data_IF_829853785576
#
_entry.id   IF_829853785576
#
_cell.length_a   1.000
_cell.length_b   1.000
_cell.length_c   1.000
_cell.angle_alpha   90.00
_cell.angle_beta   90.00
_cell.angle_gamma   90.00
#
_symmetry.space_group_name_H-M   'P 1'
#
loop_
_entity.id
_entity.type
_entity.pdbx_description
1 polymer ?
#
# COMPACT_ATOMS: atom_id res chain seq x y z
N UNK A 1 23.43 -7.74 25.77
CA UNK A 1 24.35 -8.07 24.91
C UNK A 1 24.13 -7.49 23.58
N UNK A 2 24.85 -6.22 23.34
CA UNK A 2 25.22 -5.98 22.23
C UNK A 2 25.65 -6.54 21.05
N UNK A 3 25.01 -6.77 20.17
CA UNK A 3 25.26 -7.76 18.58
C UNK A 3 25.62 -6.04 17.67
N UNK A 4 26.71 -5.65 17.90
CA UNK A 4 27.15 -5.33 16.32
C UNK A 4 27.42 -6.16 15.53
N UNK A 5 27.27 -6.10 14.48
CA UNK A 5 27.49 -6.63 12.95
C UNK A 5 28.48 -5.68 12.39
N UNK A 6 29.81 -5.63 12.31
CA UNK A 6 30.56 -4.96 11.50
C UNK A 6 30.96 -5.67 10.27
N UNK A 7 30.62 -5.14 9.11
CA UNK A 7 30.50 -4.95 7.25
C UNK A 7 32.07 -4.85 7.17
N UNK A 8 32.47 -6.43 6.98
CA UNK A 8 33.80 -6.14 6.74
C UNK A 8 33.62 -5.76 4.69
N UNK A 9 34.43 -4.77 4.61
CA UNK A 9 34.81 -4.14 3.37
C UNK A 9 35.69 -5.13 2.56
N UNK A 10 35.54 -5.52 1.19
CA UNK A 10 36.04 -6.10 0.16
C UNK A 10 35.88 -4.89 -0.94
N UNK A 11 37.09 -4.67 -0.71
CA UNK A 11 37.16 -3.85 -2.73
C UNK A 11 37.46 -4.94 -3.08
N UNK A 12 36.12 -4.66 -4.53
CA UNK A 12 37.12 -4.86 -5.78
C UNK A 12 36.83 -4.17 -7.00
N UNK A 13 37.87 -4.22 -7.62
CA UNK A 13 38.54 -3.22 -8.24
C UNK A 13 37.81 -2.79 -9.73
N UNK A 14 37.67 -1.56 -10.01
CA UNK A 14 36.82 -0.99 -11.17
C UNK A 14 37.46 -1.81 -12.82
N UNK A 15 37.26 -2.41 -13.41
CA UNK A 15 37.06 -2.31 -14.76
C UNK A 15 35.77 -1.66 -15.23
N UNK A 16 36.54 -0.52 -16.30
CA UNK A 16 35.37 -0.06 -17.01
C UNK A 16 35.45 -0.51 -17.89
N UNK A 17 33.89 -1.61 -18.80
CA UNK A 17 33.43 -2.01 -19.98
C UNK A 17 32.71 -0.02 -20.49
N UNK A 18 34.02 0.01 -21.34
CA UNK A 18 33.02 0.66 -22.50
C UNK A 18 32.05 -0.08 -23.48
N UNK A 19 30.92 0.61 -23.50
CA UNK A 19 29.90 0.40 -24.64
C UNK A 19 30.40 0.76 -25.78
N UNK A 20 30.67 0.31 -26.73
CA UNK A 20 30.53 0.52 -28.14
C UNK A 20 29.02 0.38 -28.76
N UNK A 21 28.63 2.05 -29.67
CA UNK A 21 27.78 1.96 -30.32
C UNK A 21 27.31 1.46 -31.19
N UNK A 22 27.11 0.44 -31.60
CA UNK A 22 26.20 -0.52 -33.06
C UNK A 22 24.86 0.47 -32.81
N UNK A 23 25.07 0.96 -34.28
CA UNK A 23 23.71 1.01 -34.63
C UNK A 23 22.99 0.15 -35.65
N UNK A 24 22.11 -0.52 -35.15
CA UNK A 24 21.17 -1.15 -36.15
C UNK A 24 19.81 -0.73 -35.87
N UNK A 25 19.18 -0.09 -36.67
CA UNK A 25 18.01 0.39 -37.44
C UNK A 25 17.38 -0.63 -38.08
N UNK A 26 16.50 -1.74 -37.37
CA UNK A 26 15.57 -2.13 -38.05
C UNK A 26 14.75 -3.17 -36.81
N UNK A 27 13.67 -2.47 -35.86
CA UNK A 27 13.36 -2.98 -34.81
C UNK A 27 11.62 -3.03 -35.35
N UNK A 28 11.28 -4.10 -35.53
CA UNK A 28 9.63 -4.38 -35.60
C UNK A 28 9.70 -3.60 -34.18
N UNK A 29 8.28 -2.78 -34.01
CA UNK A 29 7.83 -1.67 -32.67
C UNK A 29 7.41 -3.66 -31.83
N UNK A 30 8.35 -3.59 -30.90
CA UNK A 30 8.36 -5.45 -30.03
C UNK A 30 7.03 -4.49 -28.96
N UNK A 31 6.32 -4.79 -29.05
CA UNK A 31 5.19 -4.45 -28.05
C UNK A 31 5.48 -5.66 -27.00
N UNK A 32 6.19 -5.09 -26.07
CA UNK A 32 6.53 -5.97 -25.30
C UNK A 32 5.85 -6.54 -24.13
N UNK A 33 4.35 -6.21 -24.24
CA UNK A 33 3.33 -7.07 -23.29
C UNK A 33 2.00 -7.40 -24.38
N UNK A 34 1.94 -8.31 -24.78
CA UNK A 34 0.52 -8.45 -25.47
C UNK A 34 -0.66 -8.13 -25.14
N UNK A 35 -0.92 -8.31 -24.20
CA UNK A 35 -2.23 -7.99 -23.52
C UNK A 35 -2.03 -7.20 -21.99
N UNK A 36 -3.17 -6.69 -21.64
CA UNK A 36 -3.45 -6.60 -20.30
C UNK A 36 -3.08 -7.98 -19.07
N UNK A 37 -3.57 -8.82 -19.44
CA UNK A 37 -2.95 -10.45 -18.74
C UNK A 37 -1.76 -10.60 -18.74
N UNK A 38 -0.82 -10.10 -19.67
CA UNK A 38 0.28 -10.58 -19.94
C UNK A 38 0.91 -9.58 -18.89
N UNK A 39 0.75 -7.72 -18.82
CA UNK A 39 2.14 -7.37 -18.11
C UNK A 39 1.13 -7.91 -16.35
N UNK A 40 0.11 -7.32 -16.23
CA UNK A 40 -0.02 -8.40 -15.05
C UNK A 40 0.28 -9.40 -14.38
N UNK A 41 0.32 -10.90 -15.02
CA UNK A 41 0.83 -12.18 -14.80
C UNK A 41 2.39 -11.54 -14.82
N UNK A 42 3.14 -11.19 -15.70
CA UNK A 42 4.22 -11.01 -15.10
C UNK A 42 4.60 -9.77 -13.99
N UNK A 43 3.94 -9.03 -13.79
CA UNK A 43 4.20 -7.73 -12.38
C UNK A 43 3.78 -8.81 -11.23
N UNK A 44 3.01 -9.61 -11.19
CA UNK A 44 2.07 -10.50 -10.21
C UNK A 44 3.09 -11.79 -9.84
N UNK A 45 3.74 -12.18 -11.10
CA UNK A 45 4.56 -13.38 -10.60
C UNK A 45 6.11 -12.93 -9.84
N UNK A 46 6.21 -11.75 -10.42
CA UNK A 46 7.51 -10.64 -10.03
C UNK A 46 7.21 -10.19 -8.04
N UNK A 47 5.95 -10.07 -8.09
CA UNK A 47 5.59 -9.28 -6.70
C UNK A 47 5.69 -11.18 -5.98
N UNK A 48 4.99 -12.30 -6.40
CA UNK A 48 5.36 -13.51 -5.69
C UNK A 48 6.44 -14.02 -5.33
N UNK A 49 7.12 -13.40 -5.94
CA UNK A 49 9.02 -13.92 -6.03
C UNK A 49 9.41 -13.23 -4.89
N UNK A 50 9.30 -12.29 -4.50
CA UNK A 50 10.30 -11.13 -3.79
C UNK A 50 9.46 -10.84 -2.12
N UNK A 51 8.43 -11.25 -1.82
CA UNK A 51 7.78 -11.11 -0.58
C UNK A 51 8.61 -12.03 0.68
N UNK A 52 9.06 -10.96 1.56
CA UNK A 52 9.63 -11.37 2.57
C UNK A 52 9.71 -11.20 4.18
N UNK A 53 8.98 -9.88 4.09
CA UNK A 53 8.53 -9.31 5.15
C UNK A 53 6.81 -9.06 5.60
N UNK A 54 6.46 -8.62 6.52
CA UNK A 54 5.00 -8.80 6.98
C UNK A 54 4.06 -8.01 6.38
N UNK A 55 4.70 -6.27 6.06
CA UNK A 55 4.01 -5.62 5.58
C UNK A 55 3.65 -6.17 3.75
N UNK A 56 4.98 -6.63 3.11
CA UNK A 56 5.00 -6.91 2.24
C UNK A 56 4.04 -8.10 1.55
N UNK A 57 3.96 -9.28 2.27
CA UNK A 57 2.54 -9.77 2.61
C UNK A 57 1.15 -9.53 2.34
N UNK A 58 0.79 -8.26 3.52
CA UNK A 58 0.00 -8.18 2.87
C UNK A 58 -0.79 -7.09 2.33
N UNK A 59 0.11 -6.16 1.85
CA UNK A 59 0.43 -5.36 0.65
C UNK A 59 -0.21 -6.38 -0.95
N UNK A 60 0.56 -7.34 -0.53
CA UNK A 60 0.45 -8.38 -1.94
C UNK A 60 -0.89 -9.23 -1.86
N UNK A 61 -1.37 -9.50 -0.15
CA UNK A 61 -2.75 -10.07 -0.04
C UNK A 61 -3.68 -9.17 -1.16
N UNK A 62 -3.78 -7.58 -0.46
CA UNK A 62 -4.69 -6.69 -1.04
C UNK A 62 -4.16 -6.56 -2.60
N UNK A 63 -3.81 -6.80 -3.25
CA UNK A 63 -3.62 -6.38 -4.62
C UNK A 63 -3.95 -7.93 -5.41
N UNK A 64 -3.92 -9.18 -4.74
CA UNK A 64 -3.98 -10.28 -5.19
C UNK A 64 -6.00 -9.92 -5.31
N UNK A 65 -6.42 -10.09 -3.94
CA UNK A 65 -7.85 -9.30 -3.82
C UNK A 65 -8.70 -8.54 -5.28
N UNK A 66 -7.79 -7.11 -5.32
CA UNK A 66 -7.97 -6.69 -6.39
C UNK A 66 -8.00 -6.85 -7.66
N UNK A 67 -6.80 -8.00 -7.92
CA UNK A 67 -6.73 -8.57 -9.10
C UNK A 67 -7.52 -9.73 -9.72
N UNK A 68 -7.69 -11.26 -8.92
CA UNK A 68 -8.13 -12.23 -8.64
C UNK A 68 -9.37 -12.26 -8.41
N UNK A 69 -10.01 -11.69 -7.21
CA UNK A 69 -10.80 -11.59 -6.40
C UNK A 69 -11.52 -10.57 -6.19
N UNK A 70 -11.85 -9.36 -7.09
CA UNK A 70 -12.41 -8.23 -7.36
C UNK A 70 -13.76 -8.34 -6.43
N UNK A 71 -14.44 -9.15 -6.54
CA UNK A 71 -15.91 -9.06 -5.88
C UNK A 71 -15.75 -8.98 -4.31
N UNK A 72 -14.56 -9.41 -3.65
CA UNK A 72 -13.90 -9.25 -2.39
C UNK A 72 -13.00 -8.02 -2.14
N UNK A 73 -12.74 -7.41 -2.94
CA UNK A 73 -11.90 -5.50 -2.48
C UNK A 73 -12.91 -5.17 -2.15
N UNK A 74 -12.42 -4.04 -1.19
CA UNK A 74 -13.48 -3.11 -0.27
C UNK A 74 -13.75 -2.11 -1.62
N UNK A 75 -13.43 -2.02 -2.63
CA UNK A 75 -13.89 -1.31 -4.30
C UNK A 75 -14.96 -2.01 -4.51
N UNK A 76 -15.65 -3.17 -4.18
CA UNK A 76 -16.60 -3.91 -4.76
C UNK A 76 -17.97 -3.63 -4.51
N UNK A 77 -19.57 -3.71 -4.84
CA UNK A 77 -20.82 -3.28 -4.84
C UNK A 77 -21.11 -3.89 -3.33
N UNK A 78 -20.60 -5.38 -2.89
CA UNK A 78 -20.91 -6.07 -2.11
C UNK A 78 -19.50 -6.65 -1.22
N UNK A 79 -18.83 -6.17 -0.89
CA UNK A 79 -17.23 -6.60 -0.70
C UNK A 79 -17.05 -7.05 0.74
N UNK A 80 -18.39 -7.60 1.60
CA UNK A 80 -18.33 -8.66 3.17
C UNK A 80 -19.01 -9.68 2.90
N UNK A 81 -19.89 -9.62 1.77
CA UNK A 81 -20.81 -10.83 1.69
C UNK A 81 -20.18 -11.93 0.45
N UNK A 82 -20.40 -13.09 0.93
CA UNK A 82 -20.05 -14.23 0.46
C UNK A 82 -21.24 -15.01 -0.83
N UNK A 83 -20.05 -14.42 -2.05
CA UNK A 83 -21.03 -14.75 -2.77
C UNK A 83 -21.06 -15.87 -3.56
N UNK A 84 -20.25 -17.34 -2.89
CA UNK A 84 -20.19 -18.56 -3.36
C UNK A 84 -19.12 -18.85 -3.91
N UNK A 85 -18.22 -18.24 -4.20
CA UNK A 85 -16.81 -18.70 -4.79
C UNK A 85 -15.62 -17.59 -4.27
N UNK A 86 -14.90 -18.89 -3.63
CA UNK A 86 -13.93 -19.18 -2.83
C UNK A 86 -12.42 -18.20 -3.36
N UNK A 87 -12.15 -17.33 -2.95
CA UNK A 87 -11.08 -16.45 -3.05
C UNK A 87 -9.77 -17.07 -3.02
N UNK A 88 -9.63 -18.42 -3.54
CA UNK A 88 -8.80 -19.21 -3.51
C UNK A 88 -7.16 -18.25 -3.28
N UNK A 89 -6.70 -17.72 -4.36
CA UNK A 89 -5.71 -16.73 -4.47
C UNK A 89 -5.41 -15.74 -3.24
N UNK A 90 -6.84 -15.26 -2.94
CA UNK A 90 -6.66 -13.97 -1.51
C UNK A 90 -6.03 -14.93 -0.06
N UNK A 91 -7.21 -16.20 -0.20
CA UNK A 91 -6.58 -17.22 1.21
C UNK A 91 -5.46 -17.84 1.38
N UNK A 92 -4.84 -17.81 -0.14
CA UNK A 92 -3.36 -18.41 0.38
C UNK A 92 -2.35 -17.36 1.18
N UNK A 93 -2.61 -16.11 0.46
CA UNK A 93 -1.78 -15.06 0.89
C UNK A 93 -2.38 -14.89 2.65
N UNK A 94 -3.78 -15.23 2.97
CA UNK A 94 -3.98 -15.27 4.02
C UNK A 94 -3.24 -16.17 5.05
N UNK A 95 -3.39 -17.69 4.32
CA UNK A 95 -2.99 -18.75 5.35
C UNK A 95 -1.65 -18.66 5.63
N UNK A 96 -0.72 -17.86 4.40
CA UNK A 96 0.75 -17.22 4.68
C UNK A 96 0.80 -16.52 5.92
N UNK A 97 -0.21 -15.59 5.85
CA UNK A 97 0.21 -14.81 7.22
C UNK A 97 -0.41 -15.24 8.78
N UNK A 98 -1.15 -16.05 8.31
CA UNK A 98 -2.05 -16.42 9.60
C UNK A 98 -0.90 -17.65 10.31
N UNK A 99 -0.58 -18.51 9.79
CA UNK A 99 0.49 -19.40 10.01
C UNK A 99 1.83 -19.32 10.44
N UNK A 100 2.58 -17.70 9.74
CA UNK A 100 3.28 -16.90 10.54
C UNK A 100 3.07 -15.86 11.39
N UNK A 101 2.13 -16.08 12.24
CA UNK A 101 1.70 -15.14 13.55
C UNK A 101 2.30 -15.51 14.70
N UNK A 102 2.92 -14.50 14.56
CA UNK A 102 4.13 -14.52 16.69
C UNK A 102 2.62 -14.77 17.33
N UNK A 103 3.73 -15.30 19.05
CA UNK A 103 2.86 -15.67 20.20
C UNK A 103 2.08 -14.30 20.71
N UNK A 104 2.85 -13.07 20.31
CA UNK A 104 1.56 -12.19 20.86
C UNK A 104 0.75 -11.15 20.00
N UNK A 105 0.02 -11.82 18.46
CA UNK A 105 -0.65 -11.88 17.90
C UNK A 105 -0.71 -11.27 16.73
N UNK A 106 0.46 -11.24 16.36
CA UNK A 106 1.00 -10.21 15.11
C UNK A 106 0.80 -11.28 13.52
N UNK A 107 0.22 -10.61 12.92
CA UNK A 107 0.48 -11.99 11.69
C UNK A 107 1.64 -11.53 10.82
N UNK A 108 2.01 -12.62 10.05
CA UNK A 108 3.04 -12.32 8.68
C UNK A 108 4.67 -11.94 10.02
N UNK A 109 4.61 -12.45 11.50
CA UNK A 109 6.09 -11.62 11.70
C UNK A 109 6.82 -12.33 12.28
N UNK A 110 6.52 -14.05 11.66
CA UNK A 110 7.37 -15.20 12.09
C UNK A 110 8.22 -15.28 10.88
N UNK A 111 9.07 -13.93 10.57
CA UNK A 111 9.93 -14.49 9.28
C UNK A 111 11.52 -14.80 9.92
N UNK A 112 11.84 -15.75 9.66
CA UNK A 112 12.90 -16.45 10.08
C UNK A 112 13.30 -16.39 12.37
N UNK A 113 14.42 -16.36 12.03
CA UNK A 113 14.91 -15.93 13.56
C UNK A 113 14.88 -14.35 13.68
N UNK A 114 13.67 -13.79 13.14
CA UNK A 114 13.86 -12.11 13.58
C UNK A 114 12.13 -12.29 14.23
N UNK A 115 11.84 -10.79 14.87
CA UNK A 115 10.40 -10.49 14.45
C UNK A 115 10.76 -8.79 14.15
N UNK A 116 9.76 -8.46 13.22
CA UNK A 116 10.01 -7.12 13.04
C UNK A 116 9.74 -6.20 14.26
N UNK A 117 10.02 -5.23 14.07
CA UNK A 117 10.13 -3.84 14.93
C UNK A 117 8.68 -3.06 14.84
N UNK A 118 8.36 -3.68 13.81
CA UNK A 118 6.67 -2.68 13.32
C UNK A 118 5.54 -3.82 14.35
N UNK A 119 5.05 -2.33 14.54
CA UNK A 119 3.62 -2.56 15.45
C UNK A 119 2.77 -3.31 14.39
N UNK A 120 2.31 -2.45 12.93
CA UNK A 120 1.24 -2.13 12.54
C UNK A 120 1.44 -2.90 10.91
N UNK A 121 2.34 -3.53 10.77
CA UNK A 121 2.78 -4.43 9.28
C UNK A 121 2.23 -5.61 9.37
N UNK A 122 1.99 -6.59 10.35
CA UNK A 122 1.11 -7.11 10.50
C UNK A 122 -0.45 -7.16 9.80
N UNK A 123 -0.80 -6.18 10.38
CA UNK A 123 -2.76 -5.76 10.32
C UNK A 123 -2.80 -5.78 8.93
N UNK A 124 -1.66 -5.52 7.69
CA UNK A 124 -2.00 -5.17 6.50
C UNK A 124 -2.76 -6.61 5.87
N UNK A 125 -1.96 -7.69 5.97
CA UNK A 125 -2.61 -8.99 6.27
C UNK A 125 -3.94 -9.21 6.63
N UNK A 126 -4.55 -8.99 7.99
CA UNK A 126 -5.76 -8.48 8.82
C UNK A 126 -7.30 -8.57 7.88
N UNK A 127 -6.83 -8.04 6.64
CA UNK A 127 -8.53 -8.32 6.03
C UNK A 127 -8.54 -8.99 5.24
N UNK A 128 -7.34 -9.54 4.50
CA UNK A 128 -7.46 -11.00 3.85
C UNK A 128 -7.79 -12.27 4.86
N UNK A 129 -7.49 -11.75 6.00
CA UNK A 129 -7.54 -13.42 7.38
C UNK A 129 -8.65 -13.14 7.28
N UNK A 130 -9.13 -11.78 7.88
CA UNK A 130 -10.81 -12.00 8.15
C UNK A 130 -11.58 -12.25 6.86
N UNK A 131 -11.42 -11.73 5.96
CA UNK A 131 -11.66 -12.35 4.61
C UNK A 131 -12.46 -14.23 5.06
N UNK A 132 -11.45 -14.63 5.16
CA UNK A 132 -11.52 -16.24 5.19
C UNK A 132 -12.73 -16.86 5.81
N UNK A 133 -13.07 -16.08 7.16
CA UNK A 133 -14.18 -16.56 8.48
C UNK A 133 -15.03 -16.37 7.88
N UNK A 134 -15.53 -15.91 6.35
CA UNK A 134 -16.68 -15.70 5.55
C UNK A 134 -17.18 -16.75 4.71
N UNK A 135 -15.84 -16.63 3.73
CA UNK A 135 -16.06 -17.29 2.80
C UNK A 135 -15.06 -18.93 2.70
N UNK A 136 -14.34 -19.19 3.31
CA UNK A 136 -13.82 -20.64 3.98
C UNK A 136 -14.84 -20.77 5.16
N UNK A 137 -15.88 -21.97 4.82
CA UNK A 137 -16.55 -21.97 6.09
C UNK A 137 -16.50 -23.04 6.81
N UNK A 138 -15.60 -24.09 6.34
CA UNK A 138 -15.32 -25.28 6.74
C UNK A 138 -14.06 -25.27 7.78
N UNK A 139 -13.15 -23.93 7.76
CA UNK A 139 -12.09 -23.52 8.56
C UNK A 139 -12.73 -21.86 9.52
N UNK A 140 -13.86 -21.68 9.28
CA UNK A 140 -14.01 -20.41 9.86
C UNK A 140 -13.84 -19.80 10.76
N UNK A 141 -13.66 -20.56 12.11
CA UNK A 141 -12.82 -20.17 13.74
C UNK A 141 -11.69 -20.22 13.44
N UNK A 142 -10.77 -20.74 12.79
CA UNK A 142 -8.97 -20.54 12.42
C UNK A 142 -8.94 -19.27 12.08
N UNK A 143 -9.57 -18.38 10.56
CA UNK A 143 -9.64 -17.47 10.84
C UNK A 143 -10.26 -16.21 10.86
N UNK A 144 -11.18 -16.44 11.68
CA UNK A 144 -11.86 -15.46 13.00
C UNK A 144 -10.90 -14.91 14.22
N UNK A 145 -10.03 -16.55 14.72
CA UNK A 145 -9.31 -16.39 15.71
C UNK A 145 -8.02 -15.79 15.23
N UNK A 146 -7.72 -16.07 14.02
CA UNK A 146 -6.17 -15.40 13.69
C UNK A 146 -6.30 -13.73 13.62
N UNK A 147 -7.58 -13.13 13.48
CA UNK A 147 -8.10 -11.96 12.86
C UNK A 147 -8.29 -11.19 14.10
N UNK A 148 -8.62 -11.92 15.20
CA UNK A 148 -8.78 -11.92 16.51
C UNK A 148 -7.71 -11.40 17.25
N UNK A 149 -6.39 -11.93 17.02
CA UNK A 149 -5.36 -12.33 17.47
C UNK A 149 -4.40 -10.72 17.01
N UNK A 150 -4.97 -10.50 15.98
CA UNK A 150 -3.86 -9.40 15.38
C UNK A 150 -4.64 -8.35 16.15
N UNK A 151 -6.21 -8.14 16.02
CA UNK A 151 -6.40 -7.25 16.48
C UNK A 151 -6.81 -6.99 18.45
N UNK A 152 -6.92 -7.96 18.72
CA UNK A 152 -6.28 -7.94 20.35
C UNK A 152 -4.71 -7.36 20.44
N UNK A 153 -3.80 -7.64 19.53
CA UNK A 153 -2.37 -7.05 19.92
C UNK A 153 -2.76 -5.53 19.75
N UNK A 154 -3.70 -5.15 18.40
CA UNK A 154 -3.25 -3.78 17.92
C UNK A 154 -4.23 -2.73 19.21
N UNK A 155 -5.35 -3.53 19.46
CA UNK A 155 -5.88 -2.72 20.61
C UNK A 155 -5.59 -2.52 22.15
N UNK A 156 -5.04 -3.60 22.52
CA UNK A 156 -4.18 -3.57 24.01
C UNK A 156 -2.90 -3.90 23.82
N UNK A 157 -1.95 -3.98 23.10
CA UNK A 157 -0.82 -3.95 23.35
C UNK A 157 0.25 -3.41 22.00
N UNK A 158 -0.26 -2.35 21.63
CA UNK A 158 0.36 -1.48 20.83
C UNK A 158 0.80 -0.12 21.94
N UNK A 159 1.48 0.64 21.51
CA UNK A 159 1.75 1.80 21.87
C UNK A 159 0.65 3.10 21.92
N UNK A 160 0.25 3.68 23.01
CA UNK A 160 -0.02 5.17 22.49
C UNK A 160 0.64 6.03 22.09
N UNK A 161 0.60 7.20 21.14
CA UNK A 161 1.00 8.50 21.16
C UNK A 161 0.27 9.53 22.05
N UNK A 162 1.22 10.59 21.86
CA UNK A 162 0.19 11.20 23.31
C UNK A 162 -1.05 11.98 22.60
N UNK A 163 -1.27 11.41 21.46
CA UNK A 163 -2.50 12.04 20.98
C UNK A 163 -3.55 11.15 20.83
N UNK A 164 -3.12 9.50 21.43
CA UNK A 164 -3.65 8.17 21.44
C UNK A 164 -3.55 7.22 19.77
N UNK A 165 -3.23 8.02 18.67
CA UNK A 165 -2.79 7.48 17.74
C UNK A 165 -2.29 5.81 18.07
N UNK A 166 -2.30 4.63 17.34
CA UNK A 166 -1.19 3.30 17.59
C UNK A 166 -0.16 3.70 16.84
N UNK A 167 0.82 3.84 17.78
CA UNK A 167 2.14 3.52 17.51
C UNK A 167 2.43 2.60 16.48
N UNK A 168 3.26 3.22 15.14
CA UNK A 168 3.66 2.12 14.10
C UNK A 168 5.00 0.97 14.86
N UNK A 169 5.44 1.51 16.15
CA UNK A 169 6.35 0.80 16.39
C UNK A 169 6.31 0.20 18.24
N UNK A 170 6.91 -1.05 18.46
CA UNK A 170 6.37 -1.62 19.50
C UNK A 170 7.04 -0.98 20.30
N UNK A 171 8.35 -0.56 20.69
CA UNK A 171 9.19 0.05 21.32
C UNK A 171 9.48 1.10 21.68
N UNK A 172 8.66 2.27 20.52
CA UNK A 172 8.76 3.45 20.93
C UNK A 172 7.24 4.20 20.50
N UNK A 173 6.94 5.29 20.45
CA UNK A 173 5.61 6.26 19.68
C UNK A 173 6.19 6.72 18.68
N UNK A 174 5.74 6.22 17.76
CA UNK A 174 6.57 6.72 16.31
C UNK A 174 5.22 6.73 15.34
N UNK A 175 4.99 8.03 14.45
CA UNK A 175 3.75 7.87 13.70
C UNK A 175 4.65 7.96 12.27
N UNK A 176 4.67 7.02 11.46
CA UNK A 176 5.31 6.27 9.73
C UNK A 176 3.84 6.79 9.16
N UNK A 177 4.05 7.67 7.93
CA UNK A 177 2.70 7.44 6.75
C UNK A 177 2.13 6.42 6.13
N UNK A 178 3.29 5.61 6.71
CA UNK A 178 3.07 3.83 6.15
C UNK A 178 1.84 3.41 6.81
N UNK A 179 2.05 3.38 8.25
CA UNK A 179 1.06 3.00 9.10
C UNK A 179 -0.54 3.18 8.77
N UNK A 180 -0.93 4.36 7.88
CA UNK A 180 -2.10 4.71 7.73
C UNK A 180 -2.62 3.35 6.57
N UNK A 181 -1.88 2.70 6.01
CA UNK A 181 -2.60 1.53 5.45
C UNK A 181 -2.36 0.58 5.66
N UNK A 182 -1.27 0.44 6.83
CA UNK A 182 -1.67 -1.23 7.70
C UNK A 182 -2.28 -1.27 8.46
N UNK A 183 -2.41 -0.68 9.48
CA UNK A 183 -3.92 -0.84 10.44
C UNK A 183 -4.54 -0.60 10.06
N UNK A 184 -5.43 1.17 9.99
CA UNK A 184 -6.64 1.38 10.16
C UNK A 184 -7.83 0.94 8.54
N UNK A 185 -6.80 0.12 7.83
CA UNK A 185 -7.75 -0.72 7.06
C UNK A 185 -8.43 -1.76 7.40
N UNK A 186 -7.51 -2.76 7.72
CA UNK A 186 -8.11 -3.73 9.08
C UNK A 186 -8.80 -3.67 10.30
N UNK A 187 -8.60 -2.43 11.03
CA UNK A 187 -9.51 -2.22 11.78
C UNK A 187 -11.42 -1.97 11.19
N UNK A 188 -11.14 -0.97 10.34
CA UNK A 188 -12.13 -0.69 9.28
C UNK A 188 -13.45 -2.11 8.99
N UNK A 189 -12.09 -2.82 8.06
CA UNK A 189 -12.42 -3.87 7.65
C UNK A 189 -13.31 -5.00 8.51
N UNK A 190 -12.67 -5.00 9.92
CA UNK A 190 -13.09 -5.74 10.93
C UNK A 190 -14.70 -5.35 11.65
N UNK A 191 -14.58 -3.71 11.87
CA UNK A 191 -15.68 -3.15 12.08
C UNK A 191 -16.76 -3.31 11.21
N UNK A 192 -16.68 -3.27 9.88
CA UNK A 192 -17.56 -3.68 8.77
C UNK A 192 -18.31 -5.06 8.78
N UNK A 193 -16.85 -5.94 8.69
CA UNK A 193 -18.15 -7.58 8.55
C UNK A 193 -18.63 -7.54 10.22
N UNK A 194 -17.75 -7.16 11.41
CA UNK A 194 -18.61 -7.25 12.65
C UNK A 194 -19.37 -6.54 12.68
N UNK A 195 -20.14 -5.87 12.26
CA UNK A 195 -21.12 -4.60 12.49
C UNK A 195 -20.91 -3.80 13.41
N UNK A 196 -19.36 -3.39 13.71
CA UNK A 196 -18.99 -2.44 15.00
C UNK A 196 -18.51 -1.17 14.55
N UNK A 197 -19.73 0.11 14.49
CA UNK A 197 -18.91 0.77 14.48
C UNK A 197 -17.66 2.06 15.11
N UNK A 198 -17.36 1.40 16.47
CA UNK A 198 -16.71 1.66 18.02
C UNK A 198 -15.16 1.29 16.19
N UNK A 199 -15.07 0.61 16.00
CA UNK A 199 -13.63 -0.05 15.57
C UNK A 199 -14.12 0.68 13.77
N UNK A 200 -14.63 0.92 13.28
CA UNK A 200 -14.74 1.84 12.08
C UNK A 200 -14.52 3.41 12.19
N UNK A 201 -14.98 3.63 13.71
CA UNK A 201 -14.53 5.24 13.91
C UNK A 201 -13.20 5.13 14.47
N UNK A 202 -12.47 4.12 15.49
CA UNK A 202 -11.05 4.04 15.64
C UNK A 202 -10.24 4.32 14.09
N UNK A 203 -10.34 3.29 13.24
CA UNK A 203 -9.67 3.35 12.16
C UNK A 203 -10.10 4.90 11.14
N UNK A 204 -10.64 5.47 11.18
CA UNK A 204 -10.82 7.21 11.08
C UNK A 204 -10.00 7.97 11.64
N UNK A 205 -10.20 7.62 13.02
CA UNK A 205 -9.52 8.60 13.89
C UNK A 205 -8.08 8.25 14.02
N UNK A 206 -7.12 6.94 13.38
CA UNK A 206 -6.06 7.04 13.09
C UNK A 206 -5.55 7.42 12.36
N UNK A 207 -6.28 7.31 11.35
CA UNK A 207 -6.14 8.52 9.75
C UNK A 207 -5.62 10.08 9.84
N UNK A 208 -7.09 10.31 10.83
CA UNK A 208 -7.04 11.42 11.28
C UNK A 208 -5.57 12.09 11.74
N UNK A 209 -5.22 11.32 13.28
CA UNK A 209 -4.13 11.94 14.06
C UNK A 209 -2.96 11.67 13.79
N UNK A 210 -3.03 10.47 12.48
CA UNK A 210 -1.61 10.33 11.48
C UNK A 210 -1.90 11.81 10.98
N UNK A 211 -2.66 12.25 10.04
CA UNK A 211 -2.45 13.57 9.65
C UNK A 211 -2.14 14.44 10.11
N UNK A 212 -2.70 14.68 11.40
CA UNK A 212 -2.52 16.16 12.10
C UNK A 212 -1.24 16.10 12.26
N UNK A 213 -0.51 14.82 12.79
CA UNK A 213 0.68 14.64 13.53
C UNK A 213 2.26 15.07 12.24
N UNK A 214 1.97 14.54 10.89
CA UNK A 214 2.78 14.69 10.09
C UNK A 214 2.40 15.74 8.75
N UNK A 215 1.41 16.13 8.52
CA UNK A 215 0.84 17.36 7.83
C UNK A 215 1.55 18.21 7.74
N UNK A 216 2.03 18.69 6.89
CA UNK A 216 3.20 20.12 6.23
C UNK A 216 2.70 20.82 5.49
N UNK A 217 2.96 21.76 5.01
CA UNK A 217 2.82 22.75 3.94
C UNK A 217 4.52 22.72 2.90
N UNK A 218 4.17 21.69 1.62
CA UNK A 218 4.71 21.48 0.84
C UNK A 218 5.43 22.56 -0.22
N UNK A 219 6.38 21.99 -0.94
CA UNK A 219 6.24 23.67 -2.15
C UNK A 219 5.27 23.11 -3.19
N UNK A 220 4.58 22.40 -3.51
CA UNK A 220 3.44 22.01 -4.26
C UNK A 220 1.78 21.88 -3.71
N UNK A 221 2.06 21.69 -2.43
CA UNK A 221 0.56 21.46 -1.50
C UNK A 221 0.54 21.02 -0.35
N UNK A 222 -0.14 20.75 0.57
CA UNK A 222 0.05 20.10 1.55
C UNK A 222 0.27 18.65 1.25
N UNK A 223 1.49 18.13 2.15
CA UNK A 223 1.60 16.72 2.04
C UNK A 223 2.50 16.20 3.25
N UNK A 224 2.22 15.05 3.33
CA UNK A 224 3.17 14.32 4.56
C UNK A 224 4.41 14.41 4.77
N UNK A 225 4.84 14.70 5.96
CA UNK A 225 5.88 13.90 6.61
C UNK A 225 6.34 12.13 6.84
N UNK A 226 7.40 12.30 6.46
CA UNK A 226 7.38 10.61 6.33
C UNK A 226 7.13 10.25 8.08
N UNK A 227 8.30 10.20 9.05
CA UNK A 227 8.34 9.88 10.34
C UNK A 227 8.76 10.93 11.45
N UNK A 228 7.75 10.84 12.59
CA UNK A 228 7.49 11.57 13.39
C UNK A 228 7.55 10.60 14.70
N UNK A 229 9.08 11.34 15.93
CA UNK A 229 9.33 10.50 17.11
C UNK A 229 8.22 11.08 18.12
N UNK A 230 6.98 10.64 18.48
CA UNK A 230 5.98 11.05 19.50
C UNK A 230 6.69 11.57 20.45
N UNK A 231 7.54 10.46 21.38
CA UNK A 231 8.17 10.03 21.96
C UNK A 231 9.34 10.76 22.56
N UNK A 232 10.10 11.27 21.59
CA UNK A 232 11.44 12.18 21.71
C UNK A 232 11.29 13.30 21.24
N UNK A 233 9.80 13.73 21.01
CA UNK A 233 9.82 15.03 20.34
C UNK A 233 10.21 15.47 19.45
N UNK A 234 10.60 14.70 17.82
CA UNK A 234 11.59 14.59 17.05
C UNK A 234 11.17 13.87 16.02
N UNK A 235 11.41 15.06 14.57
CA UNK A 235 11.69 14.10 13.24
C UNK A 235 12.76 13.32 13.03
N UNK A 236 12.52 11.63 12.82
CA UNK A 236 13.31 11.20 12.62
C UNK A 236 13.49 11.66 11.04
N UNK A 237 12.19 11.16 10.12
CA UNK A 237 12.56 11.98 8.58
C UNK A 237 11.20 13.10 8.45
N UNK A 238 12.04 14.50 8.11
CA UNK A 238 11.40 14.99 7.89
C UNK A 238 10.79 15.10 6.27
N UNK A 239 10.98 14.43 5.77
CA UNK A 239 11.02 15.11 3.89
C UNK A 239 9.42 14.32 3.92
N UNK A 240 8.64 14.89 2.61
CA UNK A 240 7.92 14.60 2.15
C UNK A 240 7.94 13.71 1.32
N UNK A 241 8.09 12.37 1.21
CA UNK A 241 8.51 11.10 0.80
C UNK A 241 7.21 10.57 0.01
N UNK A 242 6.77 10.84 -1.38
CA UNK A 242 6.25 10.18 -2.11
C UNK A 242 5.69 8.53 -2.00
N UNK A 243 6.68 7.74 -1.38
CA UNK A 243 5.77 6.78 -0.93
C UNK A 243 5.20 6.37 0.32
N UNK A 244 5.46 7.42 1.09
CA UNK A 244 4.85 7.46 2.05
C UNK A 244 3.82 8.21 2.18
N UNK A 245 3.27 8.86 1.35
CA UNK A 245 1.91 9.54 0.94
C UNK A 245 1.42 8.82 0.17
N UNK A 246 1.74 7.88 -0.72
CA UNK A 246 1.04 7.34 -1.11
C UNK A 246 0.56 6.05 -0.31
N UNK A 247 1.49 5.38 0.32
CA UNK A 247 0.63 4.67 1.79
C UNK A 247 -0.52 5.42 2.57
N UNK A 248 -0.54 6.45 2.81
CA UNK A 248 -1.29 7.23 3.50
C UNK A 248 -2.78 7.35 2.57
N UNK A 249 -2.39 7.72 1.38
CA UNK A 249 -3.65 7.98 0.48
C UNK A 249 -4.33 6.37 0.01
N UNK A 250 -3.19 5.08 -0.27
CA UNK A 250 -4.18 4.20 0.16
C UNK A 250 -4.69 3.87 1.28
N UNK A 251 -4.49 3.81 2.22
CA UNK A 251 -4.96 3.66 3.32
C UNK A 251 -6.37 4.34 3.67
N UNK A 252 -5.92 5.29 3.58
CA UNK A 252 -7.53 6.22 3.41
C UNK A 252 -8.53 6.46 2.61
N UNK A 253 -8.30 5.67 1.36
CA UNK A 253 -9.58 5.30 0.42
C UNK A 253 -9.96 3.95 0.71
N UNK A 254 -9.14 3.30 1.25
CA UNK A 254 -10.16 1.89 1.34
C UNK A 254 -10.38 1.67 2.71
N UNK A 255 -10.19 2.72 3.58
CA UNK A 255 -11.00 2.86 4.74
C UNK A 255 -12.16 3.85 4.43
N UNK A 256 -12.15 4.81 3.63
CA UNK A 256 -13.35 5.30 2.98
C UNK A 256 -14.34 4.37 2.68
N UNK A 257 -14.10 3.86 1.51
CA UNK A 257 -14.55 2.83 0.82
C UNK A 257 -15.61 2.02 2.13
N UNK A 258 -14.86 1.45 2.71
CA UNK A 258 -14.83 0.41 3.73
C UNK A 258 -16.10 1.07 4.47
N UNK A 259 -16.13 1.96 5.17
CA UNK A 259 -17.18 2.75 5.99
C UNK A 259 -17.96 3.31 5.26
N UNK A 260 -18.23 3.99 4.72
CA UNK A 260 -19.49 3.69 3.25
C UNK A 260 -19.87 2.74 2.60
N UNK A 261 -19.53 1.39 2.35
CA UNK A 261 -20.19 0.12 2.20
C UNK A 261 -20.36 -0.54 3.32
N UNK A 262 -20.27 -0.12 4.75
CA UNK A 262 -20.75 -1.15 6.17
C UNK A 262 -22.31 -0.54 6.18
N UNK A 263 -22.80 -1.09 7.35
CA UNK A 263 -24.12 -1.18 7.87
C UNK A 263 -23.88 0.43 8.33
N UNK A 264 -22.87 1.21 8.70
CA UNK A 264 -22.96 2.38 9.14
C UNK A 264 -22.31 3.92 8.55
N UNK A 265 -22.70 3.66 7.08
CA UNK A 265 -21.78 4.65 5.85
C UNK A 265 -22.79 5.79 5.83
N UNK A 266 -23.94 5.84 5.91
CA UNK A 266 -24.84 6.72 6.08
C UNK A 266 -24.90 7.60 7.57
N UNK A 267 -24.46 7.09 8.67
CA UNK A 267 -24.21 8.06 9.96
C UNK A 267 -22.61 8.45 9.70
N UNK A 268 -21.83 7.61 9.16
CA UNK A 268 -20.24 8.12 9.30
C UNK A 268 -19.95 8.89 7.83
N UNK A 269 -21.17 9.20 7.31
CA UNK A 269 -20.65 9.92 6.51
C UNK A 269 -19.93 11.09 6.17
N UNK A 270 -19.86 12.01 7.39
CA UNK A 270 -19.10 13.25 7.36
C UNK A 270 -17.21 12.46 7.71
N UNK A 271 -17.23 11.17 8.05
CA UNK A 271 -15.66 10.34 8.44
C UNK A 271 -15.54 9.77 6.75
N UNK A 272 -16.09 9.68 6.30
CA UNK A 272 -15.77 9.21 4.50
C UNK A 272 -15.93 10.33 3.74
N UNK A 273 -16.50 11.63 4.09
CA UNK A 273 -15.57 12.87 3.17
C UNK A 273 -15.01 13.55 3.76
N UNK A 274 -14.22 13.02 5.05
CA UNK A 274 -13.06 13.85 5.50
C UNK A 274 -11.73 13.23 4.96
N UNK A 275 -11.85 11.58 4.86
CA UNK A 275 -10.88 10.57 4.29
C UNK A 275 -10.99 11.12 2.60
N UNK A 276 -11.64 11.37 1.76
CA UNK A 276 -11.82 11.49 0.75
C UNK A 276 -11.34 12.93 0.32
N UNK A 277 -11.18 13.97 1.29
CA UNK A 277 -10.77 15.52 1.09
C UNK A 277 -9.25 15.41 1.17
N UNK A 278 -8.89 14.61 2.56
CA UNK A 278 -7.52 13.90 2.85
C UNK A 278 -6.70 13.29 1.50
N UNK A 279 -7.31 12.59 0.87
CA UNK A 279 -6.85 11.43 -0.03
C UNK A 279 -6.86 12.49 -1.47
N UNK A 280 -7.89 13.54 -1.56
CA UNK A 280 -7.33 14.79 -2.47
C UNK A 280 -6.48 15.73 -2.10
N UNK A 281 -5.85 16.36 -1.13
CA UNK A 281 -4.73 17.16 -0.41
C UNK A 281 -3.51 16.59 -0.98
N UNK A 282 -3.77 14.82 -0.58
CA UNK A 282 -2.43 14.23 -1.14
C UNK A 282 -2.24 13.96 -2.73
N UNK A 283 -3.44 13.61 -3.52
CA UNK A 283 -3.06 13.74 -4.74
C UNK A 283 -3.09 14.69 -5.60
N UNK A 284 -3.62 16.09 -4.92
CA UNK A 284 -3.32 17.36 -5.49
C UNK A 284 -1.51 18.19 -5.45
N UNK A 285 -1.40 17.66 -4.30
CA UNK A 285 0.61 18.26 -3.85
C UNK A 285 1.24 17.17 -4.64
N UNK A 286 0.67 15.92 -4.84
CA UNK A 286 1.78 14.78 -5.59
C UNK A 286 1.63 15.07 -7.15
N UNK A 287 0.69 14.84 -7.22
CA UNK A 287 0.41 15.28 -9.05
C UNK A 287 1.05 16.75 -9.67
N UNK A 288 1.35 17.34 -8.42
CA UNK A 288 1.51 18.99 -8.89
C UNK A 288 2.94 19.28 -8.89
N UNK A 289 3.82 18.32 -8.47
CA UNK A 289 5.20 17.77 -8.30
C UNK A 289 5.78 16.82 -9.32
N UNK A 290 4.61 16.05 -10.22
CA UNK A 290 5.32 15.05 -11.36
C UNK A 290 6.53 15.50 -11.77
N UNK A 291 7.30 14.38 -11.78
CA UNK A 291 8.98 14.68 -12.83
C UNK A 291 8.62 14.69 -14.52
N UNK A 292 9.81 15.54 -15.38
CA UNK A 292 9.22 15.24 -16.13
C UNK A 292 9.35 13.98 -17.00
N UNK A 293 9.40 12.95 -16.61
CA UNK A 293 9.21 11.63 -16.88
C UNK A 293 7.72 11.27 -16.79
N UNK A 294 6.84 12.37 -16.12
CA UNK A 294 5.79 12.01 -15.54
C UNK A 294 5.53 10.87 -14.34
N UNK A 295 6.43 10.59 -13.89
CA UNK A 295 6.61 9.62 -12.48
C UNK A 295 6.52 10.71 -11.62
N UNK A 296 5.46 10.26 -9.82
CA UNK A 296 6.02 11.03 -9.32
C UNK A 296 7.40 10.89 -8.79
N UNK A 297 7.98 11.67 -7.57
CA UNK A 297 9.33 11.86 -7.50
C UNK A 297 9.45 11.34 -5.89
N UNK A 298 10.51 10.51 -5.58
CA UNK A 298 10.22 9.63 -4.39
C UNK A 298 10.39 10.68 -3.00
N UNK A 299 11.02 11.94 -2.95
CA UNK A 299 10.84 13.04 -2.62
C UNK A 299 10.01 14.47 -2.96
N UNK A 300 9.03 15.02 -2.29
CA UNK A 300 9.24 16.22 -3.33
C UNK A 300 10.33 17.14 -2.51
N UNK A 301 10.48 16.64 -1.37
CA UNK A 301 11.36 17.81 -0.46
C UNK A 301 11.98 17.01 0.29
N UNK A 302 13.38 17.08 0.59
CA UNK A 302 13.84 16.81 1.85
C UNK A 302 14.72 15.26 2.18
N UNK A 303 14.76 14.88 0.12
CA UNK A 303 15.69 13.53 0.80
C UNK A 303 15.87 13.22 -1.05
N UNK A 304 16.04 12.38 -2.02
CA UNK A 304 16.19 11.58 -3.44
C UNK A 304 15.12 12.08 -4.12
N UNK A 305 15.50 12.32 -5.01
CA UNK A 305 14.32 13.07 -6.33
C UNK A 305 14.49 12.38 -7.79
N UNK A 306 14.49 11.06 -7.56
CA UNK A 306 14.27 10.20 -9.04
C UNK A 306 13.35 10.03 -8.49
N UNK A 307 11.97 9.89 -10.24
CA UNK A 307 10.65 9.21 -10.54
C UNK A 307 10.89 8.24 -10.12
N UNK A 308 9.44 7.72 -9.11
CA UNK A 308 9.56 6.59 -8.22
C UNK A 308 8.25 6.20 -8.75
N UNK A 309 7.95 4.67 -9.51
CA UNK A 309 6.91 3.80 -10.08
C UNK A 309 6.35 3.69 -8.63
N UNK A 310 6.86 3.26 -7.11
CA UNK A 310 6.19 2.64 -6.29
C UNK A 310 5.05 3.98 -5.95
N UNK A 311 4.94 4.93 -5.46
CA UNK A 311 4.51 6.05 -4.98
C UNK A 311 3.57 6.23 -6.52
N UNK A 312 4.10 6.05 -7.69
CA UNK A 312 3.26 6.97 -8.81
C UNK A 312 2.06 5.82 -9.00
N UNK A 313 2.32 4.52 -8.97
CA UNK A 313 1.58 3.46 -9.12
C UNK A 313 -0.19 3.58 -8.25
N UNK A 314 0.42 3.52 -7.04
CA UNK A 314 -0.08 3.70 -5.77
C UNK A 314 -1.13 4.91 -5.49
N UNK A 315 -1.03 5.75 -6.17
CA UNK A 315 -1.52 7.27 -6.23
C UNK A 315 -2.74 7.03 -7.84
N UNK A 316 -1.99 6.80 -8.41
CA UNK A 316 -2.78 6.42 -9.82
C UNK A 316 -4.02 5.68 -9.81
N UNK A 317 -3.49 4.67 -8.49
CA UNK A 317 -4.73 3.31 -8.08
C UNK A 317 -5.81 4.19 -7.50
N UNK A 318 -5.35 5.16 -6.22
CA UNK A 318 -6.08 6.25 -5.38
C UNK A 318 -7.26 6.66 -6.46
N UNK A 319 -5.97 7.25 -7.87
CA UNK A 319 -7.13 8.69 -8.53
C UNK A 319 -8.09 7.58 -8.98
N UNK A 320 -7.88 6.62 -9.93
CA UNK A 320 -9.07 5.68 -10.69
C UNK A 320 -10.07 5.31 -9.94
N UNK A 321 -9.69 4.77 -8.31
CA UNK A 321 -10.41 4.20 -7.08
C UNK A 321 -11.37 5.61 -6.78
N UNK A 322 -10.74 6.95 -6.46
CA UNK A 322 -11.49 7.71 -6.23
C UNK A 322 -12.87 8.76 -7.38
N UNK A 323 -12.06 8.49 -8.96
CA UNK A 323 -13.15 8.60 -9.77
C UNK A 323 -14.24 7.60 -9.96
N UNK A 324 -14.36 6.67 -9.82
CA UNK A 324 -15.44 5.69 -9.33
C UNK A 324 -16.39 6.06 -8.65
N UNK A 325 -15.96 5.97 -7.05
CA UNK A 325 -16.53 5.99 -5.90
C UNK A 325 -17.06 7.29 -5.54
N UNK A 326 -16.01 8.45 -6.07
CA UNK A 326 -16.58 9.89 -5.40
C UNK A 326 -15.98 11.02 -6.98
N UNK A 327 -16.97 10.65 -7.77
CA UNK A 327 -16.55 11.30 -8.97
C UNK A 327 -16.62 12.76 -8.62
N UNK A 328 -17.36 13.55 -8.46
CA UNK A 328 -17.98 15.00 -7.91
C UNK A 328 -16.85 15.44 -6.94
N UNK A 329 -15.61 14.47 -6.19
CA UNK A 329 -14.56 14.87 -5.98
C UNK A 329 -13.46 14.79 -6.89
N UNK A 330 -12.98 13.58 -7.35
CA UNK A 330 -12.13 13.27 -8.25
C UNK A 330 -12.72 13.57 -9.65
N UNK A 331 -12.60 14.18 -10.33
CA UNK A 331 -12.90 14.59 -11.85
C UNK A 331 -12.32 14.34 -12.90
N UNK A 332 -12.08 14.40 -13.70
CA UNK A 332 -11.35 14.77 -15.22
C UNK A 332 -10.11 14.68 -14.88
N UNK A 333 -9.86 16.22 -14.80
CA UNK A 333 -8.35 16.23 -13.85
C UNK A 333 -7.14 15.08 -13.62
N UNK A 334 -8.01 14.32 -12.81
CA UNK A 334 -7.42 13.52 -11.78
C UNK A 334 -6.81 12.26 -12.37
N UNK A 335 -8.25 11.41 -13.46
CA UNK A 335 -7.97 10.27 -14.60
C UNK A 335 -7.00 11.18 -15.65
N UNK A 336 -6.54 12.04 -16.32
CA UNK A 336 -6.34 12.07 -16.80
C UNK A 336 -4.89 12.53 -16.21
N UNK A 337 -4.31 12.66 -14.92
CA UNK A 337 -3.20 12.70 -13.99
C UNK A 337 -2.78 11.34 -14.30
N UNK A 338 -3.44 10.54 -13.59
CA UNK A 338 -3.46 9.00 -13.48
C UNK A 338 -3.08 8.17 -14.74
N UNK A 339 -3.26 8.68 -15.81
CA UNK A 339 -3.41 8.22 -16.95
C UNK A 339 -2.33 8.35 -17.27
N UNK A 340 -1.42 9.76 -17.48
CA UNK A 340 -0.08 9.74 -17.53
C UNK A 340 1.00 9.12 -17.02
N UNK A 341 1.01 9.15 -15.34
CA UNK A 341 1.37 8.09 -14.53
C UNK A 341 1.48 7.01 -15.01
N UNK A 342 0.76 6.05 -15.43
CA UNK A 342 0.02 4.61 -15.46
C UNK A 342 0.86 4.78 -17.00
N UNK A 343 0.93 4.94 -18.21
CA UNK A 343 1.83 5.13 -19.01
C UNK A 343 2.92 5.73 -18.48
N UNK A 344 3.65 6.09 -17.90
CA UNK A 344 5.17 5.94 -17.53
C UNK A 344 5.37 4.74 -16.94
N UNK A 345 4.50 4.44 -15.70
CA UNK A 345 4.96 3.09 -14.84
C UNK A 345 5.00 1.98 -15.64
N UNK A 346 3.70 1.65 -17.08
CA UNK A 346 3.83 0.65 -17.82
C UNK A 346 5.04 0.88 -18.68
N UNK A 347 4.94 1.89 -19.44
CA UNK A 347 6.38 1.59 -20.26
C UNK A 347 7.62 1.18 -19.54
N UNK A 348 7.93 1.60 -18.68
CA UNK A 348 9.13 1.46 -17.22
C UNK A 348 9.38 -0.15 -16.82
N UNK A 349 7.74 -0.73 -17.15
CA UNK A 349 8.30 -2.44 -16.75
C UNK A 349 8.97 -3.05 -17.31
N UNK A 350 9.80 -3.73 -16.45
CA UNK A 350 11.34 -4.69 -17.35
C UNK A 350 10.54 -5.97 -17.95
N UNK A 351 11.55 -6.53 -18.91
CA UNK A 351 10.85 -7.76 -19.58
C UNK A 351 10.89 -9.27 -18.21
N UNK A 352 11.17 -9.04 -17.15
CA UNK A 352 11.26 -9.37 -16.13
C UNK A 352 9.89 -9.27 -14.98
N UNK A 353 8.99 -8.26 -15.80
CA UNK A 353 7.74 -7.67 -14.92
C UNK A 353 8.16 -6.61 -14.36
N UNK A 354 9.34 -6.36 -13.32
CA UNK A 354 9.34 -5.58 -12.34
C UNK A 354 8.98 -4.36 -12.80
N UNK A 355 8.41 -3.64 -12.14
CA UNK A 355 8.46 -1.80 -12.21
C UNK A 355 9.94 -1.30 -11.74
N UNK A 356 9.64 -0.17 -12.70
CA UNK A 356 11.05 0.45 -12.50
C UNK A 356 10.98 2.24 -13.43
N UNK A 357 11.92 2.99 -12.64
CA UNK A 357 12.75 2.78 -11.26
C UNK A 357 11.62 2.72 -9.95
N UNK A 358 12.20 1.92 -9.03
CA UNK A 358 11.14 1.77 -7.96
C UNK A 358 12.09 1.90 -6.69
N UNK A 359 11.48 2.74 -5.32
CA UNK A 359 12.21 3.07 -4.05
C UNK A 359 12.61 1.59 -3.56
N UNK A 360 13.77 1.48 -3.58
CA UNK A 360 14.12 0.27 -2.33
C UNK A 360 13.03 0.36 -0.67
N UNK A 361 12.79 -0.59 -0.94
CA UNK A 361 11.75 -0.50 0.32
C UNK A 361 12.59 -0.91 2.06
N UNK A 362 14.11 -1.19 2.11
CA UNK A 362 14.98 -1.26 2.99
C UNK A 362 15.98 0.18 3.11
N UNK A 363 16.03 0.74 2.18
CA UNK A 363 16.62 1.93 1.87
C UNK A 363 15.54 3.21 0.91
N UNK A 364 15.10 3.87 1.44
CA UNK A 364 13.84 4.63 0.85
C UNK A 364 14.64 5.48 -0.02
N UNK A 365 15.92 6.34 0.11
CA UNK A 365 16.61 6.96 -0.39
C UNK A 365 17.51 6.54 -1.69
N UNK A 366 17.29 5.54 -2.10
CA UNK A 366 18.01 4.45 -2.87
C UNK A 366 16.73 4.01 -4.19
N UNK A 367 17.51 4.11 -5.61
CA UNK A 367 16.46 3.17 -6.47
C UNK A 367 16.98 1.45 -5.98
N UNK A 368 15.59 1.09 -5.66
CA UNK A 368 15.91 -0.56 -5.60
C UNK A 368 15.56 -1.22 -7.02
N UNK A 369 16.27 -2.48 -7.11
CA UNK A 369 16.38 -3.46 -8.27
C UNK A 369 14.92 -3.80 -8.18
N UNK A 370 14.23 -4.38 -7.34
CA UNK A 370 12.58 -5.39 -6.46
C UNK A 370 12.42 -4.75 -5.69
N UNK A 371 11.07 -4.66 -5.33
CA UNK A 371 10.36 -3.68 -4.15
C UNK A 371 8.80 -4.86 -4.57
N UNK A 372 8.68 -5.39 -3.48
CA UNK A 372 7.12 -6.50 -3.65
C UNK A 372 6.18 -5.21 -3.81
N UNK A 373 6.44 -4.33 -2.97
CA UNK A 373 4.96 -3.10 -2.19
C UNK A 373 4.81 -2.01 -3.66
N UNK A 374 5.85 -2.24 -4.79
CA UNK A 374 5.96 -1.30 -5.60
C UNK A 374 5.32 -2.74 -6.69
N UNK A 375 5.65 -3.77 -6.90
CA UNK A 375 4.63 -4.81 -7.48
C UNK A 375 3.28 -5.01 -7.38
N UNK A 376 2.64 -4.72 -6.38
CA UNK A 376 1.55 -4.70 -5.30
C UNK A 376 0.70 -3.09 -6.10
N UNK A 377 1.72 -2.36 -5.90
CA UNK A 377 1.15 -1.30 -6.22
C UNK A 377 0.75 -0.86 -7.54
N UNK A 378 1.67 -1.53 -8.48
CA UNK A 378 1.47 -1.56 -10.32
C UNK A 378 0.16 -2.59 -10.86
N UNK A 379 -0.08 -3.92 -9.52
CA UNK A 379 -1.13 -4.39 -9.70
C UNK A 379 -2.49 -3.48 -8.93
N UNK A 380 -2.11 -2.86 -7.84
CA UNK A 380 -3.83 -2.27 -7.85
C UNK A 380 -4.21 -0.90 -8.67
N UNK A 381 -2.51 -0.25 -8.96
CA UNK A 381 -3.01 0.64 -10.44
C UNK A 381 -3.90 -0.37 -11.60
N UNK A 382 -3.21 -1.10 -12.19
CA UNK A 382 -3.85 -2.19 -13.52
C UNK A 382 -5.32 -2.19 -12.96
N UNK A 383 -5.75 -2.96 -11.87
CA UNK A 383 -6.87 -2.88 -11.40
C UNK A 383 -7.99 -1.92 -11.16
N UNK A 384 -7.48 -0.63 -10.33
CA UNK A 384 -7.98 -0.16 -10.31
C UNK A 384 -8.78 0.69 -11.98
N UNK A 385 -7.81 1.11 -13.10
CA UNK A 385 -8.08 1.24 -14.16
C UNK A 385 -8.66 0.52 -15.07
N UNK A 386 -8.77 -1.06 -14.99
CA UNK A 386 -10.12 -2.19 -15.83
C UNK A 386 -10.88 -1.62 -14.79
N UNK A 387 -11.29 -1.17 -13.36
CA UNK A 387 -12.66 -1.23 -13.09
C UNK A 387 -13.42 -0.20 -13.36
N UNK A 388 -12.30 1.16 -13.36
CA UNK A 388 -13.22 2.50 -13.75
C UNK A 388 -13.73 2.41 -15.44
N UNK A 389 -13.04 1.58 -16.20
CA UNK A 389 -13.41 1.45 -17.57
C UNK A 389 -14.67 0.17 -17.47
N UNK A 390 -14.54 -0.77 -16.59
CA UNK A 390 -15.62 -1.42 -16.79
C UNK A 390 -15.43 -2.99 -17.88
N UNK A 391 -14.25 -2.43 -18.75
CA UNK A 391 -13.90 -4.03 -19.47
C UNK A 391 -12.23 -3.71 -19.50
N UNK A 392 -11.82 -5.26 -19.97
CA UNK A 392 -9.85 -5.16 -19.77
C UNK A 392 -9.73 -4.24 -21.22
N UNK A 393 -9.00 -3.37 -20.24
CA UNK A 393 -8.13 -2.41 -21.49
C UNK A 393 -6.95 -3.08 -22.44
N UNK A 394 -6.64 -2.38 -23.26
CA UNK A 394 -5.54 -2.36 -24.53
C UNK A 394 -4.39 -1.67 -23.99
N UNK A 395 -3.10 -2.58 -23.74
CA UNK A 395 -1.66 -2.16 -22.94
C UNK A 395 -0.79 -1.38 -24.09
#
# INVERSE_FOLDING_TARGET
MKCQQQSKQGSIDGRSIARTKESTSSGTNYQKWSSYNDIVGAIKTAMQASIRTSWEQGTAAGAIIEVDDPQYSVFANKPFEYNGVLPVSALQFALSAAVRQTADGRLSQNINDAEDGAALDGASAGSAVLLGSFTHTDNATFWANSAERELDFILNKVPRTSTGAFSHRVDTKQYWADAVYMGPPFLAYYGAVTNNQTLLQLAYDNCRLYRDALLLDGPTGPLWAHIYDDGNKTWIDKGLWGTGNAWAATGMIRVAATIDKSGFGSEMKNQTDNLVAWVKEILDGEFAALTSENLVPDYVVGGATFGDCSSSAALSSVAYRGAKLWPDVFGLNYTVAADKIRQAVVSGVTDLGLLSPVVDPLNWGQVGILSTEGQAFGLMMLSAWKDLLGFEPAI
#
